data_IF_316919070363
#
_entry.id   IF_316919070363
#
_cell.length_a   1.000
_cell.length_b   1.000
_cell.length_c   1.000
_cell.angle_alpha   90.00
_cell.angle_beta   90.00
_cell.angle_gamma   90.00
#
_symmetry.space_group_name_H-M   'P 1'
#
loop_
_entity.id
_entity.type
_entity.pdbx_description
1 polymer ?
#
# COMPACT_ATOMS: atom_id res chain seq x y z
N UNK A 1 -17.88 -13.26 -20.30
CA UNK A 1 -17.82 -13.94 -19.14
C UNK A 1 -18.87 -14.78 -18.93
N UNK A 2 -18.36 -16.16 -18.73
CA UNK A 2 -19.73 -17.30 -18.07
C UNK A 2 -19.23 -17.99 -16.65
N UNK A 3 -20.54 -17.65 -16.12
CA UNK A 3 -20.59 -17.52 -14.69
C UNK A 3 -21.15 -18.93 -14.17
N UNK A 4 -20.68 -20.03 -13.26
CA UNK A 4 -21.29 -20.95 -12.34
C UNK A 4 -22.21 -20.82 -11.45
N UNK A 5 -23.42 -21.55 -11.21
CA UNK A 5 -24.64 -20.94 -10.05
C UNK A 5 -23.97 -21.53 -8.92
N UNK A 6 -22.84 -20.88 -8.14
CA UNK A 6 -22.83 -21.25 -6.85
C UNK A 6 -22.78 -19.97 -5.57
N UNK A 7 -23.89 -18.96 -6.29
CA UNK A 7 -24.10 -18.09 -5.18
C UNK A 7 -23.60 -16.51 -4.88
N UNK A 8 -22.49 -16.66 -5.88
CA UNK A 8 -21.41 -15.54 -6.05
C UNK A 8 -22.05 -14.00 -6.57
N UNK A 9 -22.93 -14.05 -7.40
CA UNK A 9 -24.13 -13.43 -8.20
C UNK A 9 -24.32 -13.56 -9.50
N UNK A 10 -24.86 -12.90 -10.18
CA UNK A 10 -25.65 -13.00 -11.64
C UNK A 10 -24.83 -12.26 -12.25
N UNK A 11 -25.35 -12.31 -13.49
CA UNK A 11 -25.08 -11.56 -14.83
C UNK A 11 -26.81 -10.85 -15.23
N UNK A 12 -26.15 -9.74 -15.12
CA UNK A 12 -27.71 -8.69 -15.83
C UNK A 12 -27.70 -8.43 -17.06
N UNK A 13 -28.35 -8.78 -18.40
CA UNK A 13 -28.35 -7.94 -19.43
C UNK A 13 -28.69 -6.38 -19.40
N UNK A 14 -27.90 -5.62 -19.98
CA UNK A 14 -28.02 -4.04 -20.24
C UNK A 14 -27.89 -4.19 -21.47
N UNK A 15 -28.77 -3.01 -22.02
CA UNK A 15 -29.03 -2.67 -23.20
C UNK A 15 -29.66 -4.12 -24.08
N UNK A 16 -30.39 -3.20 -25.22
CA UNK A 16 -30.13 -4.09 -26.35
C UNK A 16 -29.82 -4.23 -27.69
N UNK A 17 -30.02 -5.25 -28.20
CA UNK A 17 -29.64 -5.26 -30.03
C UNK A 17 -28.24 -5.13 -29.81
N UNK A 18 -27.19 -4.18 -30.65
CA UNK A 18 -26.09 -4.40 -30.78
C UNK A 18 -25.22 -3.43 -29.32
N UNK A 19 -26.14 -2.88 -28.76
CA UNK A 19 -25.29 -2.25 -27.68
C UNK A 19 -25.46 -3.06 -26.51
N UNK A 20 -25.84 -3.79 -26.26
CA UNK A 20 -26.49 -5.11 -25.56
C UNK A 20 -24.52 -5.84 -25.16
N UNK A 21 -24.52 -5.80 -23.29
CA UNK A 21 -23.56 -6.44 -22.75
C UNK A 21 -24.08 -6.69 -21.11
N UNK A 22 -23.19 -7.93 -20.56
CA UNK A 22 -23.90 -8.09 -19.55
C UNK A 22 -22.96 -7.62 -18.21
N UNK A 23 -23.40 -7.24 -17.23
CA UNK A 23 -22.81 -6.71 -16.38
C UNK A 23 -22.78 -7.57 -14.72
N UNK A 24 -21.54 -7.51 -14.03
CA UNK A 24 -22.00 -8.63 -12.60
C UNK A 24 -22.54 -8.20 -11.83
N UNK A 25 -23.58 -8.52 -11.25
CA UNK A 25 -24.11 -8.49 -10.03
C UNK A 25 -23.58 -8.90 -8.85
N UNK A 26 -23.07 -8.81 -7.91
CA UNK A 26 -22.61 -9.57 -6.85
C UNK A 26 -23.51 -10.19 -5.31
N UNK A 27 -23.46 -11.08 -5.39
CA UNK A 27 -24.64 -11.25 -4.34
C UNK A 27 -23.72 -10.62 -2.81
N UNK A 28 -24.83 -9.58 -1.90
CA UNK A 28 -24.05 -9.13 -0.29
C UNK A 28 -23.70 -10.49 -0.01
N UNK A 29 -22.66 -9.46 0.93
CA UNK A 29 -21.46 -9.84 1.79
C UNK A 29 -22.28 -10.90 2.81
N UNK A 30 -23.53 -10.11 3.06
CA UNK A 30 -24.21 -10.80 4.47
C UNK A 30 -25.08 -11.80 3.84
N UNK A 31 -25.61 -12.22 2.69
CA UNK A 31 -25.85 -13.30 2.25
C UNK A 31 -25.41 -14.74 2.00
N UNK A 32 -23.72 -14.52 1.71
CA UNK A 32 -23.15 -15.23 1.31
C UNK A 32 -23.14 -16.72 2.19
N UNK A 33 -22.71 -17.80 1.54
CA UNK A 33 -23.38 -18.99 2.26
C UNK A 33 -22.10 -19.53 3.19
N UNK A 34 -22.31 -20.62 4.45
CA UNK A 34 -21.55 -20.45 4.90
C UNK A 34 -20.12 -20.88 4.78
N UNK A 35 -18.87 -20.57 4.73
CA UNK A 35 -17.41 -20.44 4.51
C UNK A 35 -17.14 -21.76 5.13
N UNK A 36 -16.72 -22.70 4.56
CA UNK A 36 -15.68 -23.82 4.56
C UNK A 36 -14.36 -23.64 4.66
N UNK A 37 -13.64 -22.77 5.38
CA UNK A 37 -12.09 -23.01 5.54
C UNK A 37 -11.28 -24.35 5.99
N UNK A 38 -10.77 -24.42 5.36
CA UNK A 38 -9.54 -25.66 5.76
C UNK A 38 -8.97 -25.18 6.86
N UNK A 39 -8.17 -26.51 7.62
CA UNK A 39 -8.15 -26.31 8.86
C UNK A 39 -6.29 -25.66 8.23
N UNK A 40 -5.90 -25.76 7.17
CA UNK A 40 -4.41 -25.40 7.44
C UNK A 40 -4.69 -23.43 6.92
N UNK A 41 -6.03 -23.25 6.18
CA UNK A 41 -5.98 -21.72 6.49
C UNK A 41 -6.26 -20.96 8.05
N UNK A 42 -7.19 -21.86 8.91
CA UNK A 42 -7.04 -21.36 10.13
C UNK A 42 -5.48 -21.25 10.68
N UNK A 43 -4.50 -22.42 10.05
CA UNK A 43 -3.23 -21.99 10.92
C UNK A 43 -2.59 -21.07 10.27
N UNK A 44 -2.70 -20.50 9.02
CA UNK A 44 -2.27 -19.58 8.47
C UNK A 44 -2.97 -18.18 9.13
N UNK A 45 -3.99 -18.15 9.41
CA UNK A 45 -4.96 -16.92 9.98
C UNK A 45 -4.47 -16.38 11.33
N UNK A 46 -4.16 -17.47 12.19
CA UNK A 46 -3.16 -17.86 13.70
C UNK A 46 -2.08 -17.38 13.08
N UNK A 47 -0.99 -17.53 12.46
CA UNK A 47 0.26 -17.25 12.57
C UNK A 47 0.45 -15.92 12.04
N UNK A 48 -0.55 -15.13 11.14
CA UNK A 48 -1.02 -13.99 10.44
C UNK A 48 -1.13 -12.68 12.01
N UNK A 49 -2.08 -13.65 12.31
CA UNK A 49 -3.05 -12.06 13.38
C UNK A 49 -1.65 -12.33 14.67
N UNK A 50 -0.32 -13.43 14.62
CA UNK A 50 0.46 -13.54 15.78
C UNK A 50 1.51 -12.74 15.25
N UNK A 51 2.12 -12.32 13.42
CA UNK A 51 2.98 -11.70 13.18
C UNK A 51 2.56 -10.31 12.89
N UNK A 52 1.07 -10.07 12.78
CA UNK A 52 0.86 -8.22 13.02
C UNK A 52 0.72 -8.04 14.24
N UNK A 53 0.83 -9.15 15.23
CA UNK A 53 0.79 -8.75 16.57
C UNK A 53 2.14 -8.39 17.53
N UNK A 54 2.95 -9.30 16.68
CA UNK A 54 4.69 -9.08 17.07
C UNK A 54 4.71 -7.75 15.76
N UNK A 55 4.25 -7.22 15.14
CA UNK A 55 5.03 -6.09 14.13
C UNK A 55 4.24 -5.22 15.18
N UNK A 56 3.19 -4.94 15.50
CA UNK A 56 2.66 -3.90 16.23
C UNK A 56 3.28 -3.36 17.42
N UNK A 57 3.72 -4.99 18.56
CA UNK A 57 4.59 -4.83 19.83
C UNK A 57 5.93 -4.10 19.58
N UNK A 58 6.18 -4.62 18.10
CA UNK A 58 7.71 -3.79 18.30
C UNK A 58 8.02 -2.18 18.62
N UNK A 59 7.05 -1.34 17.90
CA UNK A 59 6.65 -0.38 18.05
C UNK A 59 6.42 0.26 19.46
N UNK A 60 6.35 -0.39 20.49
CA UNK A 60 6.83 -0.04 21.53
C UNK A 60 8.07 0.25 22.19
N UNK A 61 8.99 -0.14 21.48
CA UNK A 61 10.22 -0.47 22.19
C UNK A 61 11.05 -0.08 20.60
N UNK A 62 10.69 0.59 19.83
CA UNK A 62 11.70 0.94 18.97
C UNK A 62 11.63 2.87 19.11
N UNK A 63 13.07 3.31 19.30
CA UNK A 63 12.88 5.00 19.07
C UNK A 63 12.17 5.49 17.63
N UNK A 64 12.00 6.32 17.83
CA UNK A 64 10.95 7.13 16.84
C UNK A 64 10.39 6.07 15.74
N UNK A 65 9.53 5.68 16.86
CA UNK A 65 8.59 4.83 15.79
C UNK A 65 7.99 5.51 14.18
N UNK A 66 7.49 6.79 14.44
CA UNK A 66 6.60 7.64 13.47
C UNK A 66 7.60 7.66 11.86
N UNK A 67 9.18 7.62 12.29
CA UNK A 67 9.99 7.36 11.02
C UNK A 67 9.84 5.90 10.13
N UNK A 68 9.77 5.20 11.01
CA UNK A 68 9.72 3.64 10.47
C UNK A 68 8.30 3.66 9.73
N UNK A 69 7.17 3.94 10.24
CA UNK A 69 6.33 3.92 9.97
C UNK A 69 6.05 4.95 8.53
N UNK A 70 6.60 5.96 8.65
CA UNK A 70 6.77 6.86 7.41
C UNK A 70 7.19 5.90 6.54
N UNK A 71 8.52 5.03 6.65
CA UNK A 71 9.17 4.09 5.42
C UNK A 71 8.26 3.43 4.72
N UNK A 72 7.30 3.00 6.00
CA UNK A 72 6.13 1.31 5.58
C UNK A 72 5.47 2.10 4.67
N UNK A 73 4.86 3.22 4.68
CA UNK A 73 3.75 3.67 4.11
C UNK A 73 4.26 3.82 2.97
N UNK A 74 5.58 4.49 2.54
CA UNK A 74 5.85 5.01 1.31
C UNK A 74 6.12 3.79 0.52
N UNK A 75 6.93 2.85 1.42
CA UNK A 75 7.00 1.35 0.68
C UNK A 75 5.59 0.55 0.42
N UNK A 76 4.63 0.57 1.16
CA UNK A 76 2.99 0.19 0.61
C UNK A 76 2.66 1.19 -0.56
N UNK A 77 2.70 2.40 -0.22
CA UNK A 77 2.31 3.37 -1.41
C UNK A 77 2.87 2.76 -3.03
N UNK A 78 4.67 2.68 -2.81
CA UNK A 78 5.27 2.34 -4.00
C UNK A 78 4.49 1.30 -4.84
N UNK A 79 4.64 -0.47 -4.08
CA UNK A 79 4.92 -1.21 -4.22
C UNK A 79 2.80 -0.98 -4.55
N UNK A 80 2.03 -0.55 -4.10
CA UNK A 80 0.50 -0.69 -4.82
C UNK A 80 0.03 0.07 -6.08
N UNK A 81 1.06 1.29 -6.03
CA UNK A 81 1.36 1.66 -7.24
C UNK A 81 1.89 1.13 -8.51
N UNK A 82 2.76 0.61 -8.25
CA UNK A 82 3.73 -0.13 -9.35
C UNK A 82 2.87 -1.68 -9.58
N UNK A 83 1.64 -2.13 -8.76
CA UNK A 83 0.67 -3.13 -9.71
C UNK A 83 -0.17 -2.20 -10.80
N UNK A 84 -0.56 -1.31 -10.37
CA UNK A 84 -0.77 -0.02 -11.28
C UNK A 84 -0.14 -0.11 -12.73
N UNK A 85 1.18 -0.16 -12.85
CA UNK A 85 2.02 0.20 -13.82
C UNK A 85 2.91 1.61 -13.71
N UNK A 86 3.00 2.22 -12.38
CA UNK A 86 3.61 2.74 -12.49
C UNK A 86 5.39 2.42 -11.92
N UNK A 87 5.95 3.28 -12.94
CA UNK A 87 7.29 2.90 -13.00
C UNK A 87 8.74 3.68 -12.17
N UNK A 88 8.29 4.44 -10.86
CA UNK A 88 8.55 5.19 -9.85
C UNK A 88 9.38 4.00 -9.25
N UNK A 89 10.95 3.91 -8.95
CA UNK A 89 11.65 3.26 -8.08
C UNK A 89 11.43 4.12 -6.37
N UNK A 90 12.18 3.42 -5.55
CA UNK A 90 11.97 4.04 -4.25
C UNK A 90 12.91 5.17 -4.21
N UNK A 91 14.39 5.53 -5.18
CA UNK A 91 15.48 6.40 -4.71
C UNK A 91 14.30 7.41 -5.11
N UNK A 92 13.96 7.11 -6.43
CA UNK A 92 12.56 8.44 -7.53
C UNK A 92 12.07 9.42 -5.88
N UNK A 93 11.55 8.06 -5.38
CA UNK A 93 10.81 8.91 -3.95
C UNK A 93 11.12 9.70 -2.82
N UNK A 94 12.96 9.47 -2.67
CA UNK A 94 13.46 9.74 -1.59
C UNK A 94 14.48 10.77 -2.24
N UNK A 95 14.58 10.79 -3.56
CA UNK A 95 15.51 11.47 -4.11
C UNK A 95 15.12 13.26 -3.87
N UNK A 96 15.54 14.37 -3.43
CA UNK A 96 15.69 15.52 -3.23
C UNK A 96 15.85 16.79 -4.67
N UNK A 97 16.21 15.66 -5.48
CA UNK A 97 16.43 16.42 -7.38
C UNK A 97 15.69 15.63 -7.96
N UNK A 98 14.19 15.59 -7.99
CA UNK A 98 13.04 14.56 -8.89
C UNK A 98 13.66 15.13 -10.30
N UNK A 99 13.86 14.26 -10.87
CA UNK A 99 14.57 14.26 -12.38
C UNK A 99 12.86 14.19 -13.03
N UNK A 100 13.07 15.18 -13.78
CA UNK A 100 11.53 15.50 -15.13
C UNK A 100 11.31 14.10 -15.45
N UNK A 101 11.81 13.13 -15.81
CA UNK A 101 11.26 12.33 -16.19
C UNK A 101 9.95 11.29 -15.10
N UNK A 102 10.07 11.21 -14.45
CA UNK A 102 9.45 10.47 -13.26
C UNK A 102 8.66 11.16 -12.51
N UNK A 103 7.91 12.52 -12.67
CA UNK A 103 7.26 13.74 -11.96
C UNK A 103 5.73 13.45 -11.78
N UNK A 104 5.37 12.73 -12.62
CA UNK A 104 4.35 12.22 -12.66
C UNK A 104 3.69 10.93 -11.82
N UNK A 105 4.50 9.81 -11.87
CA UNK A 105 4.97 8.31 -11.39
C UNK A 105 5.26 8.46 -9.48
N UNK A 106 5.54 9.49 -8.97
CA UNK A 106 6.26 9.87 -8.08
C UNK A 106 4.48 10.55 -7.39
N UNK A 107 4.60 11.87 -8.37
CA UNK A 107 3.07 12.45 -7.32
C UNK A 107 2.24 11.38 -7.27
N UNK A 108 2.17 10.33 -7.98
CA UNK A 108 0.73 9.13 -7.63
C UNK A 108 1.10 8.67 -6.41
N UNK A 109 2.50 8.32 -6.05
CA UNK A 109 3.22 7.59 -4.79
C UNK A 109 2.87 8.47 -3.51
N UNK A 110 3.27 9.88 -3.65
CA UNK A 110 2.95 10.62 -2.45
C UNK A 110 1.79 11.19 -2.53
N UNK A 111 0.69 10.96 -3.27
CA UNK A 111 -0.41 11.34 -3.52
C UNK A 111 -1.26 9.98 -2.48
N UNK A 112 -0.44 8.56 -2.81
CA UNK A 112 -1.00 7.75 -2.23
C UNK A 112 -1.33 7.95 -0.72
N UNK A 113 0.39 8.05 -0.29
CA UNK A 113 0.49 8.41 1.25
C UNK A 113 -0.37 9.25 1.73
N UNK A 114 -0.72 10.26 1.28
CA UNK A 114 -1.74 11.83 1.46
C UNK A 114 -2.69 10.68 1.55
N UNK A 115 -3.06 10.47 1.24
CA UNK A 115 -4.30 9.26 1.19
C UNK A 115 -4.74 8.36 2.20
N UNK A 116 -3.76 7.17 2.46
CA UNK A 116 -3.33 6.72 3.85
C UNK A 116 -3.56 7.43 5.18
N UNK A 117 -2.82 8.90 4.95
CA UNK A 117 -3.20 9.63 6.15
C UNK A 117 -4.30 10.19 6.30
N UNK A 118 -4.87 10.55 5.51
CA UNK A 118 -6.37 10.99 5.19
C UNK A 118 -7.37 10.38 5.85
N UNK A 119 -6.88 8.61 5.46
CA UNK A 119 -8.23 7.11 5.73
C UNK A 119 -8.29 7.17 6.85
N UNK A 120 -6.77 7.18 8.00
CA UNK A 120 -6.68 7.15 9.42
C UNK A 120 -7.30 8.05 10.53
N UNK A 121 -6.67 9.68 9.65
CA UNK A 121 -7.40 10.46 10.46
C UNK A 121 -9.22 10.58 10.46
N UNK A 122 -9.62 9.97 9.14
CA UNK A 122 -11.10 10.03 8.95
C UNK A 122 -11.74 8.93 9.58
N UNK A 123 -10.67 7.73 10.06
CA UNK A 123 -11.41 6.94 10.73
C UNK A 123 -11.66 7.01 12.56
N UNK A 124 -10.52 7.99 12.58
CA UNK A 124 -11.02 9.27 14.45
C UNK A 124 -11.92 9.63 14.54
N UNK A 125 -12.86 10.11 13.19
CA UNK A 125 -14.37 10.96 13.32
C UNK A 125 -15.57 10.39 12.82
N UNK A 126 -15.50 9.26 11.59
CA UNK A 126 -16.29 8.32 11.10
C UNK A 126 -16.26 6.68 10.72
N UNK A 127 -17.19 5.97 10.90
CA UNK A 127 -17.41 4.76 10.35
C UNK A 127 -16.16 4.39 9.34
N UNK A 128 -15.94 3.18 8.54
CA UNK A 128 -15.55 3.32 7.32
C UNK A 128 -16.74 2.84 6.93
N UNK A 129 -16.89 3.59 5.23
CA UNK A 129 -18.31 3.98 4.92
C UNK A 129 -17.65 4.54 3.16
N UNK A 130 -18.69 4.71 2.29
CA UNK A 130 -18.31 4.76 1.49
C UNK A 130 -18.16 6.82 1.43
N UNK A 131 -19.17 7.09 1.83
CA UNK A 131 -18.29 8.73 2.49
C UNK A 131 -16.77 8.91 2.74
N UNK A 132 -15.88 8.01 3.79
CA UNK A 132 -14.84 8.08 3.94
C UNK A 132 -14.39 7.89 2.53
N UNK A 133 -14.45 6.89 1.87
CA UNK A 133 -13.91 5.96 0.78
C UNK A 133 -13.87 7.09 -0.80
N UNK A 134 -14.58 8.34 -0.37
CA UNK A 134 -15.20 9.32 -1.55
C UNK A 134 -14.12 10.39 -1.02
N UNK A 135 -13.80 10.61 0.01
CA UNK A 135 -12.75 11.31 0.45
C UNK A 135 -11.49 10.92 0.40
N UNK A 136 -11.03 9.85 0.40
CA UNK A 136 -9.59 8.99 0.09
C UNK A 136 -9.31 8.89 -1.22
N UNK A 137 -10.16 9.16 -2.19
CA UNK A 137 -10.04 8.74 -2.97
C UNK A 137 -9.95 9.85 -3.83
N UNK A 138 -10.57 11.11 -3.48
CA UNK A 138 -10.52 12.49 -3.86
C UNK A 138 -8.92 12.78 -3.54
N UNK A 139 -8.21 12.72 -2.79
CA UNK A 139 -6.98 12.98 -1.87
C UNK A 139 -5.67 11.94 -2.93
N UNK A 140 -6.39 10.70 -3.22
CA UNK A 140 -5.69 9.92 -4.17
C UNK A 140 -5.42 10.28 -5.42
N UNK A 141 -5.99 10.65 -6.33
CA UNK A 141 -6.00 11.37 -7.48
C UNK A 141 -6.20 13.06 -7.40
N UNK A 142 -5.60 13.52 -6.59
CA UNK A 142 -5.78 15.03 -6.81
C UNK A 142 -4.63 15.35 -7.85
N UNK A 143 -4.47 16.08 -8.60
CA UNK A 143 -3.24 16.43 -9.78
C UNK A 143 -2.52 15.72 -10.05
N UNK A 144 -2.76 14.47 -10.08
CA UNK A 144 -2.30 13.38 -11.19
C UNK A 144 -2.79 12.74 -12.19
N UNK A 145 -2.33 11.69 -12.83
CA UNK A 145 -3.35 10.37 -13.51
C UNK A 145 -4.44 10.03 -12.87
N UNK A 146 -5.53 10.39 -13.70
CA UNK A 146 -6.96 10.48 -13.34
C UNK A 146 -7.74 11.14 -12.44
N UNK A 147 -6.85 12.46 -12.83
CA UNK A 147 -7.74 13.49 -11.96
C UNK A 147 -8.49 14.15 -12.98
N UNK A 148 -8.49 13.59 -14.40
CA UNK A 148 -9.79 14.07 -15.20
C UNK A 148 -11.10 12.94 -15.05
N UNK A 149 -10.80 12.03 -14.07
CA UNK A 149 -12.14 10.79 -13.93
C UNK A 149 -12.49 11.15 -12.53
N UNK A 150 -12.49 12.42 -12.27
CA UNK A 150 -13.50 12.93 -11.26
C UNK A 150 -13.47 12.41 -9.81
N UNK A 151 -11.93 13.07 -9.36
CA UNK A 151 -11.65 12.52 -8.11
C UNK A 151 -12.96 13.02 -6.77
N UNK A 152 -13.09 11.63 -6.06
CA UNK A 152 -13.67 11.55 -5.05
C UNK A 152 -15.16 10.81 -5.34
N UNK A 153 -15.58 11.44 -6.96
CA UNK A 153 -16.63 10.71 -6.92
C UNK A 153 -17.47 9.59 -8.09
N UNK A 154 -18.27 9.02 -7.08
CA UNK A 154 -18.69 7.77 -8.13
C UNK A 154 -18.88 7.88 -9.32
N UNK A 155 -18.91 6.81 -9.96
CA UNK A 155 -18.68 6.87 -11.60
C UNK A 155 -20.23 6.87 -11.81
N UNK A 156 -20.83 7.71 -12.72
CA UNK A 156 -21.88 8.02 -13.41
C UNK A 156 -21.79 6.96 -14.81
N UNK A 157 -20.97 5.99 -15.45
CA UNK A 157 -20.87 5.57 -16.59
C UNK A 157 -20.50 4.26 -16.44
N UNK A 158 -20.75 3.13 -17.39
CA UNK A 158 -20.74 1.99 -17.05
C UNK A 158 -18.52 2.31 -17.37
N UNK A 159 -17.87 1.41 -16.72
CA UNK A 159 -16.81 1.28 -16.54
C UNK A 159 -16.39 -0.63 -16.96
N UNK A 160 -15.53 -1.06 -17.60
CA UNK A 160 -15.13 -2.42 -17.64
C UNK A 160 -13.45 -2.55 -17.22
N UNK A 161 -13.26 -3.62 -17.09
CA UNK A 161 -11.86 -4.56 -17.09
C UNK A 161 -11.44 -5.32 -17.98
N UNK A 162 -10.26 -4.74 -18.55
CA UNK A 162 -9.46 -5.97 -19.42
C UNK A 162 -8.56 -5.33 -19.96
N UNK A 163 -8.00 -6.29 -21.32
CA UNK A 163 -6.23 -5.41 -21.85
C UNK A 163 -6.68 -3.99 -22.34
N UNK A 164 -5.69 -3.24 -22.64
CA UNK A 164 -5.65 -1.90 -23.36
C UNK A 164 -6.03 -1.89 -24.45
N UNK A 165 -7.41 -0.99 -24.68
CA UNK A 165 -7.72 -0.75 -25.81
C UNK A 165 -9.01 -1.70 -25.88
N UNK A 166 -9.52 -2.58 -25.24
CA UNK A 166 -10.62 -3.40 -25.29
C UNK A 166 -11.84 -2.56 -24.99
N UNK A 167 -12.97 -2.74 -25.70
CA UNK A 167 -14.55 -2.43 -25.49
C UNK A 167 -15.29 -3.15 -24.65
N UNK A 168 -16.62 -2.52 -23.83
CA UNK A 168 -17.32 -3.34 -22.51
C UNK A 168 -17.76 -4.89 -23.42
N UNK A 169 -17.75 -5.23 -24.91
CA UNK A 169 -18.07 -6.15 -25.28
C UNK A 169 -16.93 -7.10 -25.25
N UNK A 170 -15.63 -7.32 -25.51
CA UNK A 170 -14.19 -8.03 -25.05
C UNK A 170 -13.60 -7.51 -23.80
N UNK A 171 -14.23 -6.71 -22.92
CA UNK A 171 -14.04 -6.96 -21.58
C UNK A 171 -13.76 -8.04 -20.57
N UNK A 172 -12.94 -8.46 -20.08
CA UNK A 172 -12.48 -9.57 -18.75
C UNK A 172 -13.64 -9.08 -18.40
N UNK A 173 -13.90 -8.37 -17.33
CA UNK A 173 -15.15 -8.78 -16.71
C UNK A 173 -15.32 -6.95 -16.79
N UNK A 174 -16.93 -7.24 -16.14
CA UNK A 174 -18.29 -5.90 -16.48
C UNK A 174 -18.39 -5.89 -14.96
N UNK A 175 -18.28 -4.54 -14.54
CA UNK A 175 -18.79 -4.35 -12.99
C UNK A 175 -19.92 -4.39 -12.96
N UNK A 176 -20.81 -4.43 -11.62
CA UNK A 176 -22.04 -3.29 -11.48
C UNK A 176 -22.78 -2.30 -12.06
N UNK A 177 -23.75 -2.48 -13.07
CA UNK A 177 -24.19 -1.32 -13.79
C UNK A 177 -24.81 0.01 -12.54
N UNK A 178 -24.83 1.08 -13.39
CA UNK A 178 -24.83 2.63 -12.44
C UNK A 178 -26.14 1.80 -11.30
N UNK A 179 -27.14 1.71 -11.87
CA UNK A 179 -28.36 1.21 -10.88
C UNK A 179 -28.17 0.64 -9.62
N UNK A 180 -27.17 -0.63 -10.01
CA UNK A 180 -27.05 -1.36 -9.19
C UNK A 180 -25.77 -1.02 -8.38
N UNK A 181 -25.09 -0.16 -8.39
CA UNK A 181 -24.00 0.43 -7.96
C UNK A 181 -24.00 0.91 -6.44
N UNK A 182 -25.22 1.65 -6.66
CA UNK A 182 -25.43 1.81 -5.27
C UNK A 182 -25.93 1.27 -4.19
N UNK A 183 -26.76 0.14 -4.33
CA UNK A 183 -27.05 -0.96 -3.49
C UNK A 183 -25.91 -1.63 -3.40
N UNK A 184 -24.73 -2.19 -4.08
CA UNK A 184 -23.85 -2.83 -3.92
C UNK A 184 -22.75 -2.16 -2.96
N UNK A 185 -22.94 -0.97 -2.87
CA UNK A 185 -21.86 0.34 -1.93
C UNK A 185 -22.73 -0.09 -0.64
N UNK A 186 -23.62 0.11 -0.64
CA UNK A 186 -24.69 0.00 0.09
C UNK A 186 -24.80 -1.11 1.49
N UNK A 187 -24.45 -2.38 0.89
CA UNK A 187 -24.20 -4.17 0.95
C UNK A 187 -23.23 -3.96 1.95
N UNK A 188 -22.27 -3.05 0.84
CA UNK A 188 -20.80 -3.58 1.64
C UNK A 188 -20.16 -2.78 2.72
N UNK A 189 -21.09 -1.56 2.53
CA UNK A 189 -20.96 -0.78 3.63
C UNK A 189 -21.83 -1.14 4.95
N UNK A 190 -22.40 -2.08 5.35
CA UNK A 190 -23.50 -3.01 5.99
C UNK A 190 -22.71 -4.16 6.64
N UNK A 191 -22.10 -4.51 5.64
CA UNK A 191 -21.56 -5.53 6.26
C UNK A 191 -20.05 -4.96 6.97
N UNK A 192 -19.94 -4.41 6.40
CA UNK A 192 -18.01 -3.32 7.24
C UNK A 192 -18.89 -2.71 8.96
N UNK A 193 -19.84 -2.74 8.75
CA UNK A 193 -20.15 -1.92 9.93
C UNK A 193 -21.22 -2.60 11.05
N UNK A 194 -21.55 -4.04 10.11
CA UNK A 194 -22.85 -4.55 10.97
C UNK A 194 -21.49 -5.67 12.28
N UNK A 195 -21.48 -5.74 13.36
CA UNK A 195 -20.89 -6.80 14.23
C UNK A 195 -21.10 -8.53 14.01
N UNK A 196 -19.98 -8.40 13.12
CA UNK A 196 -19.83 -9.73 12.76
C UNK A 196 -18.94 -10.44 13.31
N UNK A 197 -20.00 -11.07 14.67
CA UNK A 197 -19.70 -11.88 16.10
C UNK A 197 -18.26 -12.99 15.78
N UNK A 198 -18.46 -13.69 14.47
CA UNK A 198 -18.12 -14.92 14.30
C UNK A 198 -17.11 -14.85 13.41
N UNK A 199 -16.74 -13.61 13.03
CA UNK A 199 -15.77 -13.69 11.60
C UNK A 199 -14.20 -13.22 11.95
N UNK A 200 -13.01 -13.75 11.72
CA UNK A 200 -11.88 -13.27 11.80
C UNK A 200 -11.69 -12.16 10.77
N UNK A 201 -11.07 -10.75 11.36
CA UNK A 201 -11.10 -9.56 10.50
C UNK A 201 -10.26 -9.46 9.71
N UNK A 202 -9.51 -10.70 9.29
CA UNK A 202 -8.51 -11.01 8.22
C UNK A 202 -9.66 -11.34 7.14
N UNK A 203 -10.18 -12.40 7.88
CA UNK A 203 -11.24 -13.00 6.52
C UNK A 203 -12.34 -11.67 6.06
N UNK A 204 -12.90 -11.01 7.18
CA UNK A 204 -13.52 -10.14 6.31
C UNK A 204 -12.89 -8.88 5.74
N UNK A 205 -11.66 -8.66 5.56
CA UNK A 205 -10.89 -7.72 4.94
C UNK A 205 -10.82 -8.18 3.85
N UNK A 206 -10.56 -9.85 3.55
CA UNK A 206 -10.57 -10.26 2.29
C UNK A 206 -11.44 -9.98 1.58
N UNK A 207 -12.47 -10.41 2.07
CA UNK A 207 -14.35 -10.65 1.44
C UNK A 207 -14.60 -8.90 0.82
N UNK A 208 -14.26 -7.98 2.06
CA UNK A 208 -14.38 -6.72 1.86
C UNK A 208 -13.54 -6.07 0.43
N UNK A 209 -12.28 -6.45 0.85
CA UNK A 209 -11.30 -5.77 -0.27
C UNK A 209 -12.13 -6.63 -1.58
N UNK A 210 -12.14 -7.95 -1.92
CA UNK A 210 -12.99 -8.48 -2.84
C UNK A 210 -14.06 -7.88 -3.53
N UNK A 211 -14.81 -7.72 -2.48
CA UNK A 211 -16.66 -7.21 -3.12
C UNK A 211 -16.23 -5.86 -3.57
N UNK A 212 -15.07 -4.75 -2.66
CA UNK A 212 -15.12 -3.53 -3.30
C UNK A 212 -14.15 -3.54 -5.02
N UNK A 213 -13.02 -4.40 -5.35
CA UNK A 213 -12.76 -4.58 -6.29
C UNK A 213 -13.98 -4.88 -7.82
N UNK A 214 -14.88 -5.74 -7.31
CA UNK A 214 -15.86 -6.34 -7.87
C UNK A 214 -17.27 -5.07 -8.11
N UNK A 215 -17.28 -4.42 -7.27
CA UNK A 215 -17.83 -3.31 -7.24
C UNK A 215 -17.37 -2.37 -8.43
N UNK A 216 -16.29 -1.79 -8.19
CA UNK A 216 -15.30 -0.79 -9.27
C UNK A 216 -15.67 0.34 -9.49
N UNK A 217 -16.11 1.25 -7.95
CA UNK A 217 -16.87 2.49 -7.89
C UNK A 217 -16.48 3.81 -8.50
N UNK A 218 -15.36 3.90 -8.83
CA UNK A 218 -15.04 4.84 -9.44
C UNK A 218 -14.03 4.67 -10.60
N UNK A 219 -14.11 5.92 -11.45
CA UNK A 219 -13.24 5.70 -13.02
C UNK A 219 -12.12 5.49 -13.49
N UNK A 220 -11.55 5.44 -11.77
CA UNK A 220 -9.46 4.96 -11.57
C UNK A 220 -9.45 4.55 -10.36
N UNK A 221 -8.51 4.05 -10.06
CA UNK A 221 -7.97 4.34 -8.65
C UNK A 221 -8.28 3.73 -7.78
N UNK A 222 -9.16 2.78 -8.65
CA UNK A 222 -9.83 1.11 -7.33
C UNK A 222 -9.05 0.39 -6.80
N UNK A 223 -8.07 0.13 -7.65
CA UNK A 223 -7.00 -1.01 -7.14
C UNK A 223 -6.04 -0.31 -5.99
N UNK A 224 -5.98 0.72 -6.38
CA UNK A 224 -5.39 1.34 -5.15
C UNK A 224 -5.72 1.64 -3.83
N UNK A 225 -7.24 2.19 -3.96
CA UNK A 225 -7.81 2.35 -2.90
C UNK A 225 -8.07 1.32 -2.28
N UNK A 226 -8.87 -0.04 -3.13
CA UNK A 226 -9.23 -1.19 -2.62
C UNK A 226 -8.24 -1.69 -1.59
N UNK A 227 -6.73 -1.63 -1.85
CA UNK A 227 -5.62 -2.58 -0.97
C UNK A 227 -5.40 -1.26 -0.15
N UNK A 228 -5.36 -0.21 -0.34
CA UNK A 228 -5.75 1.14 0.76
C UNK A 228 -6.87 0.38 2.05
N UNK A 229 -7.94 0.02 1.62
CA UNK A 229 -8.98 -0.31 2.24
C UNK A 229 -8.70 -1.72 3.09
N UNK A 230 -7.71 -2.29 2.46
CA UNK A 230 -7.31 -3.62 3.32
C UNK A 230 -6.31 -3.54 4.51
N UNK A 231 -5.69 -2.05 4.95
CA UNK A 231 -5.12 -1.61 6.00
C UNK A 231 -6.17 -1.06 6.53
N UNK A 232 -7.00 -0.08 6.31
CA UNK A 232 -8.19 0.72 6.98
C UNK A 232 -8.96 0.08 7.48
N UNK A 233 -9.37 -1.71 6.81
CA UNK A 233 -10.35 -2.52 7.58
C UNK A 233 -9.34 -3.39 9.15
N UNK A 234 -8.30 -3.76 8.64
CA UNK A 234 -7.44 -4.14 9.76
C UNK A 234 -7.46 -3.02 10.92
N UNK A 235 -7.26 -1.57 10.56
CA UNK A 235 -6.91 -0.80 11.68
C UNK A 235 -8.85 -0.47 12.42
N UNK A 236 -9.85 -0.33 11.56
CA UNK A 236 -11.22 -0.26 12.15
C UNK A 236 -11.57 -1.40 12.83
N UNK A 237 -10.74 -3.10 12.45
CA UNK A 237 -11.26 -3.86 13.34
C UNK A 237 -10.70 -4.52 14.64
N UNK A 238 -9.47 -3.02 14.85
CA UNK A 238 -8.21 -3.31 16.27
C UNK A 238 -7.60 -4.41 15.78
N UNK A 239 -7.20 -4.80 14.85
CA UNK A 239 -5.93 -5.88 14.43
C UNK A 239 -4.49 -5.34 14.22
N UNK A 240 -4.76 -3.71 13.36
CA UNK A 240 -3.66 -2.44 13.76
C UNK A 240 -3.86 -1.25 14.11
N UNK A 241 -3.21 -0.42 14.92
CA UNK A 241 -3.09 0.25 15.49
C UNK A 241 -2.67 1.52 14.60
N UNK A 242 -1.83 1.44 13.56
CA UNK A 242 -0.95 2.07 12.55
C UNK A 242 -0.80 1.23 11.57
N UNK A 243 -0.12 2.32 10.52
CA UNK A 243 0.28 1.40 8.76
C UNK A 243 1.57 1.09 8.81
N UNK A 244 2.20 0.18 9.95
CA UNK A 244 3.75 -0.80 9.71
C UNK A 244 3.10 -1.96 9.02
N UNK A 245 2.15 -1.70 8.01
CA UNK A 245 2.19 -3.10 7.35
C UNK A 245 1.81 -2.48 5.79
N UNK A 246 2.66 -3.61 4.88
CA UNK A 246 2.64 -3.25 3.42
C UNK A 246 1.81 -4.80 2.47
N UNK A 247 0.97 -4.76 2.78
CA UNK A 247 -0.09 -5.55 2.03
C UNK A 247 0.23 -6.33 0.87
N UNK A 248 0.37 -4.88 -0.03
CA UNK A 248 0.50 -4.95 -1.46
C UNK A 248 2.18 -5.50 -1.90
N UNK A 249 2.94 -5.82 -1.00
CA UNK A 249 4.39 -6.52 -1.42
C UNK A 249 3.87 -8.09 -2.27
N UNK A 250 3.23 -8.79 -1.27
CA UNK A 250 2.84 -10.13 -2.01
C UNK A 250 1.81 -10.27 -2.97
N UNK A 251 0.69 -9.08 -3.23
CA UNK A 251 0.00 -8.75 -4.48
C UNK A 251 0.87 -8.59 -5.86
N UNK A 252 1.92 -7.29 -5.38
CA UNK A 252 3.03 -7.19 -6.41
C UNK A 252 3.62 -8.15 -6.80
N UNK A 253 4.39 -9.25 -6.09
CA UNK A 253 5.21 -10.40 -6.24
C UNK A 253 4.31 -12.02 -7.12
N UNK A 254 2.99 -11.82 -6.77
CA UNK A 254 2.18 -12.35 -7.14
C UNK A 254 0.98 -12.13 -7.91
N UNK A 255 1.32 -10.81 -9.05
CA UNK A 255 0.23 -10.24 -9.22
C UNK A 255 -0.58 -11.03 -10.25
N UNK A 256 -0.27 -11.98 -10.79
CA UNK A 256 -0.84 -13.00 -11.89
C UNK A 256 -2.01 -13.85 -11.29
N UNK A 257 -1.60 -14.09 -10.49
CA UNK A 257 -2.47 -14.92 -8.88
C UNK A 257 -3.28 -14.33 -8.44
N UNK A 258 -2.92 -13.30 -7.96
CA UNK A 258 -3.98 -12.28 -7.23
C UNK A 258 -4.84 -11.92 -8.53
N UNK A 259 -4.98 -11.27 -9.49
CA UNK A 259 -6.01 -11.16 -10.01
C UNK A 259 -6.87 -12.43 -10.83
N UNK A 260 -5.94 -13.28 -11.06
CA UNK A 260 -6.76 -14.81 -11.59
C UNK A 260 -7.60 -15.26 -9.73
N UNK A 261 -7.14 -15.38 -9.10
CA UNK A 261 -8.61 -15.16 -7.42
C UNK A 261 -9.29 -14.14 -7.71
N UNK A 262 -9.43 -12.91 -8.09
CA UNK A 262 -10.31 -12.13 -7.97
C UNK A 262 -11.55 -12.52 -8.92
N UNK A 263 -10.97 -12.76 -10.47
CA UNK A 263 -11.79 -13.91 -11.08
C UNK A 263 -12.60 -15.12 -10.64
N UNK A 264 -11.64 -15.84 -10.22
CA UNK A 264 -11.85 -16.94 -9.91
C UNK A 264 -13.29 -17.05 -8.92
N UNK A 265 -13.01 -16.08 -7.99
CA UNK A 265 -14.51 -15.97 -7.51
C UNK A 265 -15.38 -15.33 -8.26
N UNK A 266 -15.61 -14.43 -9.12
CA UNK A 266 -16.25 -14.00 -9.65
C UNK A 266 -16.95 -15.12 -10.80
N UNK A 267 -16.43 -15.75 -11.19
CA UNK A 267 -16.78 -17.21 -12.43
C UNK A 267 -17.55 -17.90 -11.73
N UNK A 268 -16.78 -18.60 -10.44
CA UNK A 268 -16.93 -19.96 -10.01
C UNK A 268 -17.34 -20.00 -8.28
N UNK A 269 -17.29 -18.89 -7.61
CA UNK A 269 -17.61 -18.73 -6.02
C UNK A 269 -16.39 -19.06 -5.41
N UNK A 270 -15.46 -19.16 -5.91
CA UNK A 270 -14.36 -20.06 -5.01
C UNK A 270 -14.06 -18.78 -3.95
N UNK A 271 -14.95 -18.69 -2.96
CA UNK A 271 -14.06 -17.93 -1.60
C UNK A 271 -13.08 -18.27 -1.23
N UNK A 272 -13.34 -19.37 -0.29
CA UNK A 272 -12.12 -20.47 0.43
C UNK A 272 -10.84 -20.21 -0.42
N UNK A 273 -10.84 -20.37 -1.36
CA UNK A 273 -9.26 -20.10 -2.15
C UNK A 273 -8.60 -19.05 -2.14
N UNK A 274 -9.38 -17.82 -2.76
CA UNK A 274 -9.54 -16.53 -2.41
C UNK A 274 -9.28 -16.08 -1.11
N UNK A 275 -9.35 -16.36 0.07
CA UNK A 275 -9.17 -16.01 1.31
C UNK A 275 -7.93 -16.79 1.70
N UNK A 276 -7.69 -18.41 1.39
CA UNK A 276 -6.92 -18.91 1.78
C UNK A 276 -5.71 -17.95 0.54
N UNK A 277 -5.36 -18.13 -0.12
CA UNK A 277 -3.98 -16.57 -1.06
C UNK A 277 -4.40 -15.54 0.05
N UNK A 278 -4.93 -14.99 0.19
CA UNK A 278 -5.53 -13.57 0.89
C UNK A 278 -4.46 -13.74 2.45
N UNK A 279 -5.15 -14.95 2.52
CA UNK A 279 -4.58 -14.78 4.27
C UNK A 279 -2.67 -15.36 3.98
N UNK A 280 -2.43 -16.19 3.08
CA UNK A 280 -0.78 -16.55 2.87
C UNK A 280 -0.07 -15.20 2.46
N UNK A 281 -0.86 -13.91 1.63
CA UNK A 281 -0.61 -13.18 1.27
C UNK A 281 -0.36 -11.94 2.07
N UNK A 282 -0.70 -12.14 3.10
CA UNK A 282 -1.04 -11.21 4.30
C UNK A 282 -0.13 -11.64 5.54
N UNK A 283 0.05 -13.17 5.51
CA UNK A 283 1.10 -13.61 6.26
C UNK A 283 2.41 -13.59 5.71
N UNK A 284 3.02 -13.67 4.37
CA UNK A 284 4.09 -13.29 4.41
C UNK A 284 4.84 -12.08 4.08
N UNK A 285 3.46 -11.05 4.10
CA UNK A 285 3.82 -9.59 3.88
C UNK A 285 4.21 -8.93 5.59
N UNK A 286 3.56 -9.33 6.49
CA UNK A 286 3.77 -9.25 7.96
C UNK A 286 5.06 -10.10 7.96
N UNK A 287 5.68 -11.35 7.04
CA UNK A 287 6.67 -11.80 7.78
C UNK A 287 8.20 -10.84 7.41
N UNK A 288 7.58 -10.48 5.86
CA UNK A 288 8.75 -9.52 5.87
C UNK A 288 8.64 -7.82 6.36
N UNK A 289 7.93 -7.66 6.70
CA UNK A 289 7.61 -6.33 7.75
C UNK A 289 8.43 -6.20 9.11
N UNK A 290 8.10 -7.19 9.76
CA UNK A 290 8.94 -7.21 11.26
C UNK A 290 10.55 -7.66 10.34
N UNK A 291 10.79 -8.46 9.56
CA UNK A 291 12.17 -8.79 9.53
C UNK A 291 12.86 -7.45 9.20
N UNK A 292 12.32 -6.58 7.93
CA UNK A 292 12.52 -5.70 7.99
C UNK A 292 13.13 -4.64 9.31
N UNK A 293 11.75 -4.42 9.78
CA UNK A 293 12.01 -3.60 11.07
C UNK A 293 12.82 -4.02 12.03
N UNK A 294 13.13 -5.43 12.46
CA UNK A 294 14.12 -5.67 12.57
C UNK A 294 15.65 -5.54 11.99
N UNK A 295 15.89 -5.72 11.28
CA UNK A 295 17.14 -5.29 10.62
C UNK A 295 17.24 -4.16 11.13
N UNK A 296 16.22 -2.72 10.59
CA UNK A 296 16.14 -1.38 10.56
C UNK A 296 16.64 -1.11 11.73
N UNK A 297 16.12 -1.22 13.20
CA UNK A 297 16.26 -1.36 14.37
C UNK A 297 18.13 -1.62 14.72
N UNK A 298 18.36 -2.95 14.09
CA UNK A 298 19.52 -3.67 13.71
C UNK A 298 20.30 -2.45 13.52
N UNK A 299 20.26 -2.17 12.87
CA UNK A 299 21.32 -1.07 11.73
C UNK A 299 21.40 0.25 12.43
N UNK A 300 20.37 1.02 13.11
CA UNK A 300 20.08 2.15 14.04
C UNK A 300 21.10 1.68 14.98
N UNK A 301 21.02 1.11 15.90
CA UNK A 301 21.72 0.27 17.08
C UNK A 301 23.28 0.64 16.67
N UNK A 302 23.86 -0.22 15.62
CA UNK A 302 25.04 -0.77 15.18
C UNK A 302 25.43 0.78 14.81
N UNK A 303 25.05 1.55 13.89
CA UNK A 303 25.67 2.96 13.46
C UNK A 303 25.66 4.08 14.88
N UNK A 304 24.48 3.58 15.34
CA UNK A 304 24.90 4.65 16.73
C UNK A 304 25.65 4.05 17.99
N UNK A 305 25.85 3.15 18.20
CA UNK A 305 27.37 2.58 18.70
C UNK A 305 28.74 3.50 17.90
N UNK A 306 29.00 3.01 16.32
CA UNK A 306 30.11 3.03 15.24
C UNK A 306 29.91 5.01 15.65
N UNK A 307 28.97 5.37 15.97
CA UNK A 307 29.34 6.97 16.23
C UNK A 307 29.69 7.64 17.34
N UNK A 308 29.16 6.99 18.25
CA UNK A 308 29.42 7.36 19.46
C UNK A 308 31.34 6.76 20.08
N UNK A 309 31.58 5.72 19.77
CA UNK A 309 32.84 5.18 19.74
C UNK A 309 33.99 6.20 18.76
N UNK A 310 33.57 6.37 17.66
CA UNK A 310 34.53 6.91 16.70
C UNK A 310 34.77 8.68 16.72
N UNK A 311 33.48 9.42 16.53
CA UNK A 311 33.30 11.06 16.43
C UNK A 311 33.69 11.36 17.85
N UNK A 312 33.99 11.56 18.94
CA UNK A 312 34.26 12.28 20.36
C UNK A 312 33.41 13.66 20.09
N UNK A 313 34.42 14.57 20.07
CA UNK A 313 33.48 15.50 20.20
C UNK A 313 31.66 16.06 19.28
N UNK A 314 32.21 15.65 18.20
CA UNK A 314 31.03 15.53 17.12
C UNK A 314 30.13 14.59 17.02
N UNK A 315 30.13 13.44 18.22
CA UNK A 315 29.52 12.68 18.26
C UNK A 315 27.67 12.87 18.33
N UNK A 316 27.45 14.31 18.76
CA UNK A 316 26.55 14.96 19.33
C UNK A 316 25.45 15.00 18.16
N UNK A 317 26.34 15.39 17.63
CA UNK A 317 26.08 16.12 15.64
C UNK A 317 25.90 14.66 14.57
N UNK A 318 26.79 13.41 15.20
CA UNK A 318 26.62 12.38 14.21
C UNK A 318 25.20 11.85 14.70
N UNK A 319 24.84 11.76 15.93
CA UNK A 319 23.55 11.19 16.23
C UNK A 319 22.14 12.03 15.71
N UNK A 320 22.34 13.23 15.66
CA UNK A 320 21.72 14.04 15.01
C UNK A 320 21.46 13.63 13.39
N UNK A 321 22.47 13.90 12.82
CA UNK A 321 22.62 13.52 11.61
C UNK A 321 22.12 12.29 11.05
N UNK A 322 22.40 10.89 12.00
CA UNK A 322 21.78 9.75 12.00
C UNK A 322 20.18 10.16 11.94
N UNK A 323 19.36 10.35 12.62
CA UNK A 323 17.88 10.87 13.00
C UNK A 323 17.75 11.43 11.35
N UNK A 324 18.59 12.57 10.86
CA UNK A 324 18.08 13.09 9.42
C UNK A 324 18.14 11.48 8.61
N UNK A 325 19.44 10.64 8.51
CA UNK A 325 19.57 9.95 7.72
C UNK A 325 18.22 9.01 7.42
N UNK A 326 17.82 8.57 8.47
CA UNK A 326 16.80 7.58 8.84
C UNK A 326 15.37 7.92 8.25
N UNK A 327 15.23 9.35 8.27
CA UNK A 327 13.61 10.24 7.33
C UNK A 327 14.31 10.31 6.28
N UNK A 328 15.06 11.07 5.85
CA UNK A 328 15.73 11.47 4.40
C UNK A 328 17.01 10.43 4.33
N UNK A 329 17.11 9.24 3.96
CA UNK A 329 18.63 8.76 3.71
C UNK A 329 19.17 8.56 2.40
N UNK A 330 18.43 9.85 1.61
CA UNK A 330 19.47 10.44 0.31
C UNK A 330 19.40 11.83 0.86
N UNK A 331 20.84 12.27 0.68
CA UNK A 331 20.89 13.41 1.24
C UNK A 331 22.01 14.74 0.21
N UNK A 332 21.92 15.92 0.29
CA UNK A 332 23.05 16.88 0.28
C UNK A 332 23.68 17.30 1.18
N UNK A 333 25.15 17.88 1.00
CA UNK A 333 26.11 18.92 1.93
C UNK A 333 24.77 19.84 2.41
N UNK A 334 24.37 20.17 1.56
CA UNK A 334 23.70 21.81 1.89
C UNK A 334 22.39 21.62 2.76
N UNK A 335 21.51 20.28 2.51
CA UNK A 335 20.42 20.07 3.38
C UNK A 335 20.67 19.61 4.82
N UNK A 336 22.41 18.80 5.03
CA UNK A 336 22.51 18.33 6.72
C UNK A 336 22.84 19.80 6.87
N UNK A 337 23.67 20.70 6.22
CA UNK A 337 23.59 21.90 7.12
C UNK A 337 22.66 22.45 7.49
N UNK A 338 21.51 22.68 6.65
CA UNK A 338 20.38 23.83 7.01
C UNK A 338 19.20 22.93 8.32
N UNK A 339 19.64 21.44 8.09
CA UNK A 339 18.53 20.55 9.18
C UNK A 339 19.18 20.30 10.54
N UNK A 340 20.70 20.72 10.38
CA UNK A 340 21.36 20.31 11.67
C UNK A 340 21.66 22.34 12.24
N UNK A 341 21.84 22.76 11.71
CA UNK A 341 21.72 24.29 12.19
C UNK A 341 23.20 24.36 12.21
N UNK A 342 24.40 24.13 11.28
CA UNK A 342 25.84 24.13 11.31
C UNK A 342 26.13 24.91 9.86
N UNK A 343 27.61 25.14 10.21
CA UNK A 343 28.02 25.63 8.60
C UNK A 343 28.62 24.73 7.36
N UNK A 344 28.38 25.34 6.55
CA UNK A 344 28.54 23.91 5.13
C UNK A 344 29.63 23.09 5.30
N UNK A 345 31.10 23.92 6.64
CA UNK A 345 32.26 23.59 6.50
C UNK A 345 32.45 22.30 7.23
N UNK A 346 31.72 22.67 8.52
CA UNK A 346 31.24 21.37 9.96
C UNK A 346 30.18 20.33 8.84
N UNK A 347 29.32 20.85 8.36
CA UNK A 347 28.56 19.51 7.48
C UNK A 347 29.21 18.91 6.62
N UNK A 348 30.29 19.32 5.58
CA UNK A 348 30.92 18.58 5.05
C UNK A 348 32.04 17.94 5.28
N UNK A 349 32.58 18.52 6.53
CA UNK A 349 33.39 17.72 7.35
C UNK A 349 33.16 16.32 8.09
N UNK A 350 31.46 16.75 8.46
CA UNK A 350 30.79 15.64 9.32
C UNK A 350 30.33 14.34 8.08
N UNK A 351 29.89 14.64 7.02
CA UNK A 351 29.67 14.23 5.80
C UNK A 351 31.07 12.87 5.46
N UNK A 352 32.40 13.58 5.76
CA UNK A 352 33.40 12.80 5.34
C UNK A 352 33.72 11.65 6.30
N UNK A 353 33.27 12.12 7.63
CA UNK A 353 33.62 11.20 8.66
C UNK A 353 31.99 10.04 8.93
N UNK A 354 31.01 10.06 8.14
CA UNK A 354 30.68 9.39 7.76
C UNK A 354 30.56 8.38 6.65
N UNK A 355 31.16 8.95 5.46
CA UNK A 355 31.56 7.87 4.57
C UNK A 355 32.70 7.10 4.93
N UNK A 356 33.82 7.65 5.82
CA UNK A 356 34.94 7.02 6.23
C UNK A 356 34.41 5.82 7.71
N UNK A 357 33.48 6.29 8.29
CA UNK A 357 32.35 5.23 8.83
C UNK A 357 31.69 4.13 7.87
N UNK A 358 31.79 4.11 6.97
CA UNK A 358 30.72 3.60 6.09
C UNK A 358 29.22 3.69 5.50
N UNK A 359 28.88 4.40 6.66
CA UNK A 359 27.52 5.31 7.14
C UNK A 359 26.88 5.71 5.73
N UNK A 360 27.81 6.86 5.02
CA UNK A 360 27.31 7.35 3.77
C UNK A 360 28.05 6.79 2.93
N UNK A 361 27.29 6.82 1.69
CA UNK A 361 28.23 6.35 0.42
C UNK A 361 27.75 7.71 -0.56
N UNK A 362 29.05 7.73 -1.45
CA UNK A 362 28.19 9.11 -2.34
C UNK A 362 27.47 8.28 -3.93
N UNK A 363 25.93 8.56 -4.03
CA UNK A 363 25.36 7.88 -5.38
C UNK A 363 25.87 7.83 -6.64
N UNK A 364 27.07 9.03 -6.46
CA UNK A 364 27.73 9.00 -8.09
C UNK A 364 28.78 9.44 -7.66
N UNK A 365 30.34 8.51 -8.27
CA UNK A 365 31.39 9.25 -7.77
C UNK A 365 31.69 9.96 -8.81
N UNK A 366 31.12 9.83 -9.90
CA UNK A 366 31.79 11.42 -10.90
C UNK A 366 31.33 12.49 -10.69
N UNK A 367 30.35 12.90 -10.33
CA UNK A 367 30.33 14.51 -9.74
C UNK A 367 30.73 14.74 -8.64
N UNK A 368 31.51 15.99 -8.63
CA UNK A 368 32.55 16.61 -7.89
C UNK A 368 32.21 17.89 -7.56
N UNK A 369 30.64 18.43 -8.31
CA UNK A 369 29.88 19.17 -7.33
C UNK A 369 28.40 18.37 -7.34
N UNK A 370 27.75 19.34 -6.40
CA UNK A 370 26.47 19.04 -5.61
C UNK A 370 25.91 17.22 -5.95
N UNK A 371 26.76 16.27 -4.71
CA UNK A 371 27.12 15.05 -4.63
C UNK A 371 25.88 15.38 -3.37
N UNK A 372 25.10 13.79 -4.12
CA UNK A 372 23.95 13.31 -3.54
C UNK A 372 24.99 12.31 -2.37
N UNK A 373 24.37 11.76 -1.74
CA UNK A 373 24.96 10.51 -0.47
C UNK A 373 23.60 9.73 0.07
N UNK A 374 23.75 8.74 -0.18
CA UNK A 374 23.01 7.93 0.23
C UNK A 374 23.04 6.96 1.65
N UNK A 375 21.98 7.02 2.52
CA UNK A 375 22.72 5.60 3.51
C UNK A 375 22.30 4.14 3.01
N UNK A 376 23.39 3.97 2.38
CA UNK A 376 23.10 2.35 1.24
C UNK A 376 22.54 1.47 2.07
N UNK A 377 23.27 1.06 3.47
CA UNK A 377 23.12 -0.03 4.41
C UNK A 377 21.26 -0.29 4.38
N UNK A 378 20.48 0.87 5.33
CA UNK A 378 19.60 1.21 5.15
C UNK A 378 18.46 1.02 3.83
N UNK A 379 19.12 1.99 2.71
CA UNK A 379 17.93 1.77 1.66
C UNK A 379 18.24 0.38 1.16
N UNK A 380 19.05 -0.66 1.22
CA UNK A 380 18.47 -1.90 0.66
C UNK A 380 18.12 -2.52 1.51
N UNK A 381 17.53 -2.28 2.78
CA UNK A 381 16.51 -3.05 3.30
C UNK A 381 14.76 -2.63 3.15
N UNK A 382 14.79 -1.45 2.57
CA UNK A 382 13.68 -0.53 2.30
C UNK A 382 13.64 -1.07 0.52
N UNK A 383 14.58 -1.34 -0.36
CA UNK A 383 14.51 -1.70 -1.24
C UNK A 383 13.88 -2.90 -1.97
N UNK A 384 14.27 -3.91 -1.06
CA UNK A 384 13.99 -5.06 -1.06
C UNK A 384 12.28 -5.52 -1.60
N UNK A 385 12.46 -6.02 -3.00
CA UNK A 385 11.33 -6.14 -4.06
C UNK A 385 10.87 -5.18 -4.42
N UNK A 386 10.75 -3.50 -3.91
CA UNK A 386 10.33 -2.42 -4.23
C UNK A 386 10.62 -2.35 -5.87
N UNK A 387 11.19 -2.73 -7.15
CA UNK A 387 11.58 -2.41 -8.05
C UNK A 387 10.26 -2.62 -8.81
N UNK A 388 10.08 -2.08 -9.86
CA UNK A 388 8.74 -1.90 -11.02
C UNK A 388 8.91 -3.31 -11.84
N UNK A 389 7.79 -3.21 -11.54
CA UNK A 389 7.19 -4.57 -12.79
C UNK A 389 7.31 -4.38 -14.06
N UNK A 390 8.64 -4.69 -14.44
CA UNK A 390 8.91 -4.88 -16.31
C UNK A 390 7.93 -5.75 -16.91
#
# INVERSE_FOLDING_TARGET
MQIEENGQGTLRNNLSGKLAYYSFFPTPLQSLRQLNLTEETYRTLSACSRKLGELEGMLYFVPNADMYLTMYVRKEALLSSQIEGTQCTFDDLLSPSQTQLHHKDVADVVNYVRAVDRGVELLKKMPLCTRLLRQVHAVLLDGVRGTEKNPGELRSSQNWIGPSGCTIATASFVPPNIEDLSNTLQDLERFINEPQVEMDPIVRAALVHYQFETAHPFLDGNGRLGRLLITLMLINDGVLHSCLFYPSFQFKKNRSEYYRQLTSVRERGTYEEWIEFFCNSLLESAKDSVGSLKNLVGLHNRSTATITENLGRTAANGQRLLGILEEHPIVDTAFIAAQLDIGRSTASSLVKSFEELGILRPLDESRQRYRQYGYEEYLSILREDAEPIR
#
